data_IF_118311662863
#
_entry.id   IF_118311662863
#
_cell.length_a   1.000
_cell.length_b   1.000
_cell.length_c   1.000
_cell.angle_alpha   90.00
_cell.angle_beta   90.00
_cell.angle_gamma   90.00
#
_symmetry.space_group_name_H-M   'P 1'
#
loop_
_entity.id
_entity.type
_entity.pdbx_description
1 polymer ?
#
# COMPACT_ATOMS: atom_id res chain seq x y z
N UNK A 1 19.32 7.88 -47.25
CA UNK A 1 17.90 8.61 -48.40
C UNK A 1 16.50 7.53 -47.95
N UNK A 2 16.26 7.89 -47.36
CA UNK A 2 15.15 6.91 -47.26
C UNK A 2 14.19 6.60 -48.34
N UNK A 3 13.99 5.13 -48.75
CA UNK A 3 13.00 4.92 -49.87
C UNK A 3 12.05 5.17 -49.81
N UNK A 4 11.18 6.76 -49.92
CA UNK A 4 9.80 6.77 -49.85
C UNK A 4 8.68 6.20 -50.69
N UNK A 5 9.64 5.30 -51.95
CA UNK A 5 8.47 4.91 -52.65
C UNK A 5 7.75 3.32 -52.36
N UNK A 6 8.60 2.71 -51.22
CA UNK A 6 8.56 1.42 -51.10
C UNK A 6 7.12 1.20 -50.09
N UNK A 7 6.67 2.36 -49.24
CA UNK A 7 5.88 2.44 -48.33
C UNK A 7 6.38 1.75 -46.57
N UNK A 8 7.91 0.98 -46.95
CA UNK A 8 8.44 0.33 -46.23
C UNK A 8 8.31 1.64 -44.57
N UNK A 9 8.54 2.11 -44.94
CA UNK A 9 8.89 3.60 -44.11
C UNK A 9 8.06 3.87 -43.28
N UNK A 10 6.40 3.87 -43.99
CA UNK A 10 5.60 4.10 -43.15
C UNK A 10 4.74 2.92 -42.83
N UNK A 11 5.03 1.90 -42.78
CA UNK A 11 5.04 0.73 -41.79
C UNK A 11 5.75 0.54 -40.65
N UNK A 12 7.12 0.95 -40.79
CA UNK A 12 7.45 0.86 -39.31
C UNK A 12 7.22 2.59 -38.67
N UNK A 13 6.85 3.44 -39.41
CA UNK A 13 6.21 4.38 -38.31
C UNK A 13 4.90 4.29 -37.74
N UNK A 14 3.61 3.48 -38.28
CA UNK A 14 2.36 3.33 -37.85
C UNK A 14 2.71 2.31 -37.08
N UNK A 15 3.81 1.14 -36.88
CA UNK A 15 4.36 -0.11 -35.81
C UNK A 15 5.18 0.82 -34.53
N UNK A 16 5.24 2.33 -34.32
CA UNK A 16 6.00 2.99 -33.55
C UNK A 16 5.39 2.85 -32.08
N UNK A 17 5.75 2.16 -31.02
CA UNK A 17 5.40 2.60 -29.84
C UNK A 17 5.02 3.75 -29.06
N UNK A 18 4.21 4.19 -28.18
CA UNK A 18 3.73 5.59 -27.71
C UNK A 18 4.96 6.00 -27.00
N UNK A 19 6.12 5.24 -26.48
CA UNK A 19 7.44 6.08 -25.89
C UNK A 19 8.52 6.22 -27.11
N UNK A 20 8.23 5.93 -28.30
CA UNK A 20 8.93 6.07 -29.13
C UNK A 20 8.50 7.30 -30.34
N UNK A 21 6.96 7.79 -29.78
CA UNK A 21 6.40 8.98 -30.38
C UNK A 21 6.82 9.96 -29.59
N UNK A 22 6.77 10.05 -28.11
CA UNK A 22 7.22 10.67 -27.08
C UNK A 22 8.66 10.85 -27.21
N UNK A 23 9.48 10.44 -27.53
CA UNK A 23 11.04 10.67 -27.90
C UNK A 23 10.96 11.80 -29.20
N UNK A 24 10.34 11.31 -30.47
CA UNK A 24 9.90 11.92 -31.45
C UNK A 24 9.29 13.29 -31.45
N UNK A 25 8.21 13.69 -29.95
CA UNK A 25 7.33 14.98 -29.71
C UNK A 25 9.18 15.67 -28.89
N UNK A 26 9.60 15.08 -27.98
CA UNK A 26 11.00 15.63 -27.77
C UNK A 26 11.90 16.17 -28.07
N UNK A 27 12.33 15.60 -29.15
CA UNK A 27 13.19 15.91 -30.45
C UNK A 27 12.79 17.46 -31.48
N UNK A 28 11.50 17.30 -32.10
CA UNK A 28 10.99 17.77 -32.61
C UNK A 28 10.90 19.34 -32.57
N UNK A 29 11.53 20.00 -31.62
CA UNK A 29 11.61 21.03 -31.03
C UNK A 29 13.59 21.35 -31.25
N UNK A 30 14.29 20.22 -31.85
CA UNK A 30 15.65 20.22 -32.09
C UNK A 30 15.71 19.68 -33.66
N UNK A 31 15.05 19.14 -33.91
CA UNK A 31 15.42 18.47 -35.65
C UNK A 31 14.06 18.52 -35.80
N UNK A 32 14.20 19.11 -37.41
CA UNK A 32 12.87 19.41 -38.08
C UNK A 32 12.63 18.23 -38.73
N UNK A 33 13.35 16.88 -38.65
CA UNK A 33 12.77 15.76 -39.54
C UNK A 33 12.14 15.04 -38.01
N UNK A 34 12.13 15.20 -36.63
CA UNK A 34 11.68 14.51 -35.76
C UNK A 34 9.90 15.25 -36.08
N UNK A 35 10.21 16.63 -36.41
CA UNK A 35 8.30 17.12 -36.80
C UNK A 35 7.93 16.84 -37.71
N UNK A 36 8.52 16.72 -38.81
CA UNK A 36 7.81 15.90 -39.98
C UNK A 36 7.27 14.63 -40.16
N UNK A 37 8.37 13.51 -38.94
CA UNK A 37 7.76 12.26 -38.68
C UNK A 37 6.71 12.40 -37.97
N UNK A 38 6.72 13.49 -36.95
CA UNK A 38 5.41 12.89 -35.96
C UNK A 38 4.09 13.44 -36.71
N UNK A 39 4.26 14.58 -37.51
CA UNK A 39 2.79 15.18 -38.36
C UNK A 39 2.17 14.07 -38.98
N UNK A 40 3.52 13.22 -40.07
CA UNK A 40 3.55 12.13 -40.80
C UNK A 40 2.32 11.03 -40.10
N UNK A 41 2.66 10.49 -38.54
CA UNK A 41 2.20 10.15 -37.97
C UNK A 41 0.81 10.19 -37.55
N UNK A 42 0.54 11.41 -36.85
CA UNK A 42 -0.55 11.60 -36.14
C UNK A 42 -1.42 12.14 -37.92
N UNK A 43 -0.96 12.51 -38.73
CA UNK A 43 -1.64 12.22 -40.19
C UNK A 43 -2.68 11.59 -40.28
N UNK A 44 -2.01 9.97 -39.96
CA UNK A 44 -2.52 8.91 -39.93
C UNK A 44 -3.06 7.51 -38.58
N UNK A 45 -3.17 8.74 -37.49
CA UNK A 45 -3.37 8.21 -36.57
C UNK A 45 -4.16 9.27 -35.42
N UNK A 46 -5.32 9.63 -36.27
CA UNK A 46 -5.69 11.31 -35.52
C UNK A 46 -6.10 10.90 -34.11
N UNK A 47 -6.49 9.32 -34.06
CA UNK A 47 -7.18 8.96 -33.00
C UNK A 47 -6.97 8.14 -31.39
N UNK A 48 -5.82 8.33 -31.19
CA UNK A 48 -5.10 7.81 -30.30
C UNK A 48 -4.93 8.67 -28.93
N UNK A 49 -5.51 8.00 -28.35
CA UNK A 49 -5.69 9.34 -27.01
C UNK A 49 -4.03 9.05 -26.35
N UNK A 50 -3.63 10.39 -26.22
CA UNK A 50 -2.40 10.84 -25.28
C UNK A 50 -2.07 10.04 -24.41
N UNK A 51 -1.28 8.82 -24.70
CA UNK A 51 -0.87 8.21 -23.56
C UNK A 51 0.59 8.75 -23.08
N UNK A 52 0.76 9.94 -22.17
CA UNK A 52 1.86 10.39 -22.05
C UNK A 52 1.91 9.69 -20.72
N UNK A 53 3.36 9.02 -20.84
CA UNK A 53 4.07 8.29 -19.30
C UNK A 53 3.93 9.33 -18.31
N UNK A 54 3.68 10.18 -18.39
CA UNK A 54 3.92 11.09 -17.52
C UNK A 54 2.54 12.06 -17.08
N UNK A 55 1.75 11.23 -16.93
CA UNK A 55 0.12 11.53 -16.25
C UNK A 55 0.03 10.05 -14.90
N UNK A 56 0.70 10.75 -13.90
CA UNK A 56 0.36 9.70 -12.75
C UNK A 56 -0.64 10.53 -12.34
N UNK A 57 -1.85 9.73 -12.50
CA UNK A 57 -3.41 10.41 -12.12
C UNK A 57 -3.43 10.11 -10.47
N UNK A 58 -3.13 11.38 -9.81
CA UNK A 58 -3.29 10.90 -8.37
C UNK A 58 -4.55 11.02 -7.86
N UNK A 59 -5.19 9.72 -7.58
CA UNK A 59 -6.47 10.11 -6.96
C UNK A 59 -6.52 10.26 -5.62
N UNK A 60 -6.94 11.65 -5.79
CA UNK A 60 -7.27 12.50 -4.23
C UNK A 60 -8.91 11.88 -3.64
N UNK A 61 -8.77 11.25 -2.67
CA UNK A 61 -10.31 10.63 -1.86
C UNK A 61 -10.11 11.29 -0.76
N UNK A 62 -10.52 12.32 -0.17
CA UNK A 62 -10.62 13.18 1.00
C UNK A 62 -12.65 13.11 1.01
N UNK A 63 -13.02 12.70 2.30
CA UNK A 63 -14.23 13.05 2.82
C UNK A 63 -13.93 13.70 4.00
N UNK A 64 -14.91 14.28 4.26
CA UNK A 64 -14.90 15.37 5.14
C UNK A 64 -15.59 14.81 6.53
N UNK A 65 -14.62 14.97 8.17
CA UNK A 65 -15.06 14.33 9.32
C UNK A 65 -14.13 13.33 9.69
N UNK A 66 -13.49 12.63 8.70
CA UNK A 66 -12.75 11.78 9.38
C UNK A 66 -11.26 12.47 9.39
N UNK A 67 -10.65 12.24 10.91
CA UNK A 67 -9.47 12.55 11.25
C UNK A 67 -8.14 11.91 10.00
N UNK A 68 -6.79 12.27 10.56
CA UNK A 68 -6.13 12.00 9.31
C UNK A 68 -6.07 10.64 9.42
N UNK A 69 -5.63 9.99 8.14
CA UNK A 69 -5.58 8.32 7.71
C UNK A 69 -4.21 8.03 8.60
N UNK A 70 -4.12 7.28 8.79
CA UNK A 70 -3.04 6.63 9.93
C UNK A 70 -2.44 5.29 9.40
N UNK A 71 -3.09 4.69 8.86
CA UNK A 71 -3.45 3.53 8.20
C UNK A 71 -3.42 3.07 7.32
N UNK A 72 -2.77 2.29 6.07
CA UNK A 72 -3.44 1.83 4.95
C UNK A 72 -2.86 0.44 5.16
N UNK A 73 -3.73 -0.45 4.18
CA UNK A 73 -3.35 -2.01 3.99
C UNK A 73 -3.90 -2.32 1.92
N UNK A 74 -4.06 -3.17 1.53
CA UNK A 74 -4.50 -3.75 0.26
C UNK A 74 -4.92 -4.91 0.45
N UNK A 75 -5.97 -5.28 0.41
CA UNK A 75 -6.23 -6.94 0.73
C UNK A 75 -8.03 -7.09 0.00
N UNK A 76 -7.64 -8.37 -0.88
CA UNK A 76 -8.58 -8.90 -1.53
C UNK A 76 -9.18 -8.34 -2.62
N UNK A 77 -8.46 -6.93 -3.29
CA UNK A 77 -9.20 -5.79 -4.45
C UNK A 77 -9.85 -4.93 -3.27
N UNK A 78 -9.57 -5.04 -2.36
CA UNK A 78 -10.04 -3.77 -1.35
C UNK A 78 -8.90 -3.21 -0.59
N UNK A 79 -9.18 -1.77 -0.73
CA UNK A 79 -8.12 -0.94 0.16
C UNK A 79 -9.00 -0.93 1.79
N UNK A 80 -8.18 -1.08 2.24
CA UNK A 80 -8.81 -0.60 4.37
C UNK A 80 -7.79 0.11 4.69
N UNK A 81 -8.78 1.49 5.19
CA UNK A 81 -8.08 2.72 5.75
C UNK A 81 -8.09 2.78 7.10
N UNK A 82 -7.44 3.43 7.74
CA UNK A 82 -7.88 3.55 9.18
C UNK A 82 -7.55 4.62 9.62
N UNK A 83 -8.45 5.21 10.27
CA UNK A 83 -7.81 6.85 10.48
C UNK A 83 -7.93 6.87 12.28
N UNK A 84 -7.21 8.43 12.41
CA UNK A 84 -6.95 8.69 13.88
C UNK A 84 -8.15 8.77 14.79
N UNK A 85 -9.47 8.66 14.55
CA UNK A 85 -11.08 8.60 14.88
C UNK A 85 -11.37 7.45 15.27
N UNK A 86 -10.69 6.10 15.33
CA UNK A 86 -10.97 4.41 15.36
C UNK A 86 -11.82 4.02 14.11
N UNK A 87 -12.00 4.81 13.12
CA UNK A 87 -13.19 4.47 12.12
C UNK A 87 -11.80 4.06 11.22
N UNK A 88 -12.36 2.31 10.63
CA UNK A 88 -11.86 1.80 9.40
C UNK A 88 -12.78 1.62 8.47
N UNK A 89 -12.24 2.29 7.01
CA UNK A 89 -13.02 2.46 5.81
C UNK A 89 -12.47 1.03 5.18
N UNK A 90 -13.57 0.64 4.34
CA UNK A 90 -12.61 -0.32 3.16
C UNK A 90 -13.40 0.40 1.68
N UNK A 91 -12.85 0.59 0.79
CA UNK A 91 -13.00 0.91 -0.59
C UNK A 91 -12.31 -0.22 -1.81
N UNK A 92 -13.79 0.23 -2.58
CA UNK A 92 -13.63 -0.34 -4.01
C UNK A 92 -12.86 0.43 -4.54
N UNK A 93 -12.14 0.38 -5.24
CA UNK A 93 -11.17 0.83 -6.62
C UNK A 93 -11.61 0.33 -7.76
N UNK A 94 -11.95 1.11 -8.43
CA UNK A 94 -12.38 0.70 -9.87
C UNK A 94 -11.88 2.05 -10.94
N UNK A 95 -10.77 1.90 -11.16
CA UNK A 95 -10.21 2.98 -12.36
C UNK A 95 -10.01 4.32 -11.22
N UNK A 96 -10.38 5.21 -12.05
CA UNK A 96 -10.54 6.77 -11.23
C UNK A 96 -11.63 6.72 -10.26
N UNK A 97 -12.42 6.05 -9.45
CA UNK A 97 -13.48 5.89 -8.68
C UNK A 97 -13.34 5.35 -7.94
N UNK A 98 -13.52 5.54 -6.35
CA UNK A 98 -12.90 5.26 -5.01
C UNK A 98 -14.12 4.90 -4.39
N UNK A 99 -15.15 3.88 -4.07
CA UNK A 99 -16.15 4.34 -3.16
C UNK A 99 -16.33 3.16 -2.19
N UNK A 100 -16.76 3.91 -1.04
CA UNK A 100 -16.59 2.76 0.67
C UNK A 100 -17.79 2.14 0.40
N UNK A 101 -17.36 0.97 0.18
CA UNK A 101 -17.80 -0.59 0.55
C UNK A 101 -18.27 -0.39 1.88
N UNK A 102 -17.86 -0.17 2.86
CA UNK A 102 -17.82 -0.36 4.29
C UNK A 102 -16.83 0.38 5.16
N UNK A 103 -17.87 0.59 6.60
CA UNK A 103 -17.69 1.55 7.80
C UNK A 103 -17.82 0.97 8.86
N UNK A 104 -16.09 1.34 9.52
CA UNK A 104 -16.55 0.06 10.79
C UNK A 104 -16.05 1.47 12.29
N UNK A 105 -16.48 1.88 12.99
CA UNK A 105 -15.75 2.01 14.11
C UNK A 105 -16.46 1.49 15.40
N UNK A 106 -15.21 0.65 15.75
CA UNK A 106 -15.52 -0.53 16.80
C UNK A 106 -14.35 0.20 17.29
N UNK A 107 -12.97 0.46 16.78
CA UNK A 107 -11.98 1.31 17.43
C UNK A 107 -12.70 2.10 18.60
N UNK A 108 -11.53 2.22 19.28
CA UNK A 108 -12.08 3.98 20.21
C UNK A 108 -10.87 5.04 19.72
N UNK A 109 -9.85 4.68 19.58
CA UNK A 109 -9.02 5.60 19.44
C UNK A 109 -8.32 5.35 18.25
N UNK A 110 -7.45 6.31 17.47
CA UNK A 110 -6.32 5.55 16.19
C UNK A 110 -5.82 4.48 15.97
N UNK A 111 -6.09 3.84 14.89
CA UNK A 111 -6.25 2.85 13.81
C UNK A 111 -4.61 3.08 13.52
N UNK A 112 -3.36 2.71 14.28
CA UNK A 112 -2.09 2.97 14.08
C UNK A 112 -1.34 2.08 12.84
N UNK A 113 -2.16 0.23 12.72
CA UNK A 113 -1.53 -0.04 11.56
C UNK A 113 -2.32 -1.48 11.45
N UNK A 114 -2.16 -1.71 10.17
CA UNK A 114 -2.54 -3.25 10.01
C UNK A 114 -1.76 -4.48 9.19
N UNK A 115 -2.09 -5.16 9.63
CA UNK A 115 -1.39 -6.69 9.04
C UNK A 115 -2.31 -8.09 8.23
N UNK A 116 -2.05 -8.41 7.72
CA UNK A 116 -2.69 -9.73 7.06
C UNK A 116 -2.71 -10.71 8.10
N UNK A 117 -3.10 -11.39 8.23
CA UNK A 117 -3.29 -13.14 8.19
C UNK A 117 -2.35 -14.15 7.54
N UNK A 118 -1.50 -14.91 7.61
CA UNK A 118 -0.63 -15.41 6.82
C UNK A 118 -1.65 -16.44 5.85
N UNK A 119 -2.65 -16.96 6.75
CA UNK A 119 -3.89 -17.75 5.68
C UNK A 119 -4.74 -16.77 4.70
N UNK A 120 -4.22 -15.89 4.86
CA UNK A 120 -4.77 -14.66 4.12
C UNK A 120 -6.56 -14.70 4.13
N UNK A 121 -6.75 -15.05 5.34
CA UNK A 121 -8.32 -15.11 5.36
C UNK A 121 -9.31 -13.39 5.97
N UNK A 122 -8.12 -13.19 7.07
CA UNK A 122 -8.14 -12.43 8.40
C UNK A 122 -7.04 -11.12 8.48
N UNK A 123 -8.09 -10.23 8.49
CA UNK A 123 -7.45 -8.73 8.51
C UNK A 123 -7.06 -8.57 10.09
N UNK A 124 -5.91 -7.95 10.30
CA UNK A 124 -5.66 -7.52 11.99
C UNK A 124 -5.56 -6.14 11.74
N UNK A 125 -6.28 -5.26 12.88
CA UNK A 125 -5.61 -3.93 13.04
C UNK A 125 -5.21 -3.44 14.37
N UNK A 126 -4.48 -2.88 14.47
CA UNK A 126 -3.77 -2.43 15.55
C UNK A 126 -4.34 -0.84 15.86
N UNK A 127 -4.69 -0.60 17.59
CA UNK A 127 -4.53 0.86 17.39
C UNK A 127 -4.26 1.12 19.21
N UNK A 128 -4.49 2.34 19.04
CA UNK A 128 -3.76 2.73 20.45
C UNK A 128 -4.82 2.93 21.32
N UNK A 129 -5.89 2.23 21.16
CA UNK A 129 -7.12 1.94 22.30
C UNK A 129 -6.31 0.31 23.00
N UNK A 130 -5.33 0.38 22.49
CA UNK A 130 -4.85 -1.17 23.52
C UNK A 130 -5.25 -2.03 22.96
N UNK A 131 -5.41 -2.37 21.94
CA UNK A 131 -6.94 -3.40 21.50
C UNK A 131 -5.74 -3.84 20.58
N UNK A 132 -5.59 -5.01 19.52
CA UNK A 132 -5.82 -5.90 18.35
C UNK A 132 -6.90 -6.28 18.17
N UNK A 133 -7.20 -6.38 16.83
CA UNK A 133 -8.80 -6.48 16.62
C UNK A 133 -8.25 -7.55 15.25
N UNK A 134 -9.00 -8.95 15.48
CA UNK A 134 -8.94 -9.74 13.97
C UNK A 134 -10.54 -9.57 13.68
N UNK A 135 -9.99 -8.89 12.21
CA UNK A 135 -11.36 -9.03 11.35
C UNK A 135 -11.57 -10.18 10.35
N UNK A 136 -12.73 -10.81 10.62
CA UNK A 136 -13.27 -11.91 9.12
C UNK A 136 -13.26 -11.15 8.20
N UNK A 137 -13.66 -10.99 6.84
CA UNK A 137 -14.25 -10.84 5.67
C UNK A 137 -15.43 -11.52 5.34
N UNK A 138 -16.65 -11.15 6.10
CA UNK A 138 -17.63 -12.29 5.07
C UNK A 138 -18.26 -11.32 3.95
N UNK A 139 -18.89 -12.03 3.06
CA UNK A 139 -19.21 -11.77 2.26
C UNK A 139 -19.71 -9.90 1.75
N UNK A 140 -20.42 -9.56 2.82
CA UNK A 140 -21.08 -8.15 2.70
C UNK A 140 -20.84 -7.39 4.24
N UNK A 141 -20.31 -7.81 4.76
CA UNK A 141 -20.01 -7.04 6.39
C UNK A 141 -18.41 -7.18 6.80
N UNK A 142 -17.93 -6.74 7.74
CA UNK A 142 -16.24 -6.91 8.51
C UNK A 142 -16.75 -7.15 9.84
N UNK A 143 -16.68 -8.41 10.05
CA UNK A 143 -17.14 -8.70 11.26
C UNK A 143 -15.83 -8.62 12.22
N UNK A 144 -16.14 -8.14 13.36
CA UNK A 144 -14.49 -8.34 13.98
C UNK A 144 -14.48 -9.94 15.10
N UNK A 145 -14.09 -11.04 15.08
CA UNK A 145 -14.06 -11.71 15.43
C UNK A 145 -13.10 -11.82 16.58
N UNK A 146 -12.30 -11.73 16.97
CA UNK A 146 -11.45 -11.96 18.09
C UNK A 146 -10.96 -9.98 18.48
N UNK A 147 -10.62 -10.44 19.83
CA UNK A 147 -10.38 -9.06 20.50
C UNK A 147 -8.97 -9.17 21.38
N UNK A 148 -7.70 -8.65 20.97
CA UNK A 148 -6.67 -9.10 22.10
C UNK A 148 -6.16 -7.90 22.57
N UNK A 149 -6.52 -7.54 23.68
CA UNK A 149 -6.74 -6.74 24.39
C UNK A 149 -4.99 -6.50 25.53
N UNK A 150 -4.39 -5.49 25.25
CA UNK A 150 -2.50 -5.18 25.43
C UNK A 150 -2.41 -4.25 26.51
N UNK A 151 -1.80 -4.37 27.00
CA UNK A 151 -1.42 -3.22 28.40
C UNK A 151 -1.42 -1.98 27.84
N UNK A 152 -0.65 -1.65 26.52
CA UNK A 152 0.01 -0.57 26.57
C UNK A 152 -0.52 -0.22 24.73
N UNK A 153 -0.38 1.27 24.36
CA UNK A 153 -1.08 1.34 23.08
C UNK A 153 -0.02 0.70 21.87
N UNK A 154 -0.63 0.81 20.73
CA UNK A 154 -0.17 -0.59 19.63
C UNK A 154 0.31 0.97 18.62
N UNK A 155 1.77 0.62 18.13
CA UNK A 155 2.03 1.29 17.20
C UNK A 155 2.61 0.98 16.16
N UNK A 156 2.70 0.25 15.97
CA UNK A 156 3.17 -1.15 14.83
C UNK A 156 3.20 -2.31 15.13
N UNK A 157 2.21 -3.36 14.81
CA UNK A 157 2.67 -5.04 14.65
C UNK A 157 2.69 -5.44 13.03
N UNK A 158 3.37 -6.62 13.56
CA UNK A 158 3.70 -7.60 12.21
C UNK A 158 3.15 -8.56 12.79
N UNK A 159 2.75 -9.53 11.76
CA UNK A 159 2.82 -11.37 12.12
C UNK A 159 3.61 -11.89 10.72
N UNK A 160 4.47 -13.39 11.85
CA UNK A 160 4.96 -14.27 11.53
C UNK A 160 4.44 -15.54 11.88
N UNK A 161 4.20 -16.55 10.84
CA UNK A 161 3.32 -17.40 11.38
C UNK A 161 1.94 -17.27 12.59
N UNK A 162 2.15 -18.15 13.50
CA UNK A 162 1.17 -17.94 14.50
C UNK A 162 1.63 -16.45 15.26
N UNK A 163 3.12 -15.57 15.26
CA UNK A 163 3.68 -14.73 16.14
C UNK A 163 3.04 -13.69 15.79
N UNK A 164 2.55 -12.62 16.63
CA UNK A 164 2.19 -11.81 16.44
C UNK A 164 3.08 -10.43 17.13
N UNK A 165 4.20 -10.22 16.59
CA UNK A 165 5.17 -8.71 17.14
C UNK A 165 4.80 -7.51 17.36
N UNK A 166 4.14 -7.34 18.09
CA UNK A 166 3.51 -5.75 18.44
C UNK A 166 4.95 -4.73 18.97
N UNK A 167 4.97 -3.40 18.31
CA UNK A 167 5.75 -2.64 18.99
C UNK A 167 4.62 -1.59 20.06
N UNK A 168 5.07 -1.16 21.74
CA UNK A 168 4.65 -0.49 21.99
C UNK A 168 5.61 0.93 22.43
N UNK A 169 5.03 1.80 23.24
CA UNK A 169 5.80 2.78 23.29
C UNK A 169 7.55 2.36 24.54
N UNK A 170 6.88 1.48 25.05
CA UNK A 170 8.05 1.18 26.14
C UNK A 170 8.65 -0.30 25.87
N UNK A 171 8.10 -1.53 25.01
CA UNK A 171 8.17 -2.77 25.02
C UNK A 171 8.31 -3.25 23.73
N UNK A 172 8.80 -4.61 23.17
CA UNK A 172 8.32 -5.37 22.05
C UNK A 172 7.82 -6.27 22.34
N UNK A 173 6.59 -6.24 22.32
CA UNK A 173 5.95 -7.50 22.64
C UNK A 173 5.68 -8.85 21.87
N UNK A 174 5.91 -9.80 22.05
CA UNK A 174 5.51 -11.03 21.16
C UNK A 174 4.79 -11.92 21.42
N UNK A 175 3.60 -11.50 20.73
CA UNK A 175 2.10 -12.64 21.15
C UNK A 175 2.05 -13.96 20.36
N UNK A 176 1.97 -14.72 20.61
CA UNK A 176 1.56 -15.96 20.37
C UNK A 176 -0.01 -16.14 20.03
N UNK A 177 -0.44 -16.53 19.15
CA UNK A 177 -1.83 -16.65 19.05
C UNK A 177 -2.45 -18.43 19.65
N UNK A 178 -1.49 -19.00 19.41
CA UNK A 178 -1.76 -20.50 19.49
C UNK A 178 -1.62 -20.59 21.45
N UNK A 179 -0.64 -19.51 21.86
CA UNK A 179 -0.74 -20.05 23.44
C UNK A 179 -1.46 -18.44 24.18
N UNK A 180 -1.61 -18.34 23.47
CA UNK A 180 -2.75 -16.24 23.95
C UNK A 180 -1.71 -15.70 25.08
N UNK A 181 -0.40 -16.37 24.76
CA UNK A 181 0.18 -15.64 26.11
C UNK A 181 1.05 -14.43 25.26
N UNK A 182 1.57 -13.56 26.34
CA UNK A 182 2.27 -12.23 26.02
C UNK A 182 3.28 -12.23 26.58
N UNK A 183 4.79 -12.84 25.40
CA UNK A 183 5.56 -12.93 26.17
C UNK A 183 6.57 -11.19 25.83
N UNK A 184 6.60 -10.49 26.76
CA UNK A 184 7.48 -9.31 26.70
C UNK A 184 9.03 -10.03 25.94
N UNK A 185 9.45 -9.39 24.68
CA UNK A 185 10.22 -10.15 24.12
C UNK A 185 11.83 -9.12 24.10
N UNK A 186 11.50 -7.70 24.81
CA UNK A 186 12.38 -7.06 24.94
C UNK A 186 11.92 -5.60 26.20
N UNK A 187 12.97 -5.46 27.39
CA UNK A 187 12.22 -4.65 27.75
C UNK A 187 13.33 -3.61 28.14
N UNK A 188 13.86 -2.33 27.29
CA UNK A 188 14.75 -1.71 26.62
C UNK A 188 14.80 -0.70 25.95
N UNK A 189 15.09 0.68 26.02
CA UNK A 189 14.94 1.70 25.09
C UNK A 189 14.00 1.26 23.81
N UNK A 190 13.70 2.67 23.68
CA UNK A 190 12.51 3.05 22.33
C UNK A 190 13.08 2.83 20.89
N UNK A 191 12.30 2.06 21.01
CA UNK A 191 12.03 1.16 19.23
C UNK A 191 11.10 1.95 18.88
N UNK A 192 11.89 2.72 17.72
CA UNK A 192 10.99 3.43 16.42
C UNK A 192 10.23 2.51 15.76
N UNK A 193 10.92 1.28 15.07
CA UNK A 193 10.63 0.82 13.49
C UNK A 193 10.94 -0.76 13.78
N UNK A 194 10.16 -1.48 13.17
CA UNK A 194 9.84 -2.62 13.30
C UNK A 194 9.47 -3.41 11.94
N UNK A 195 10.92 -4.14 11.56
CA UNK A 195 10.35 -5.11 9.82
C UNK A 195 10.75 -6.37 9.98
N UNK A 196 9.49 -7.24 9.62
CA UNK A 196 10.27 -8.88 9.78
C UNK A 196 10.45 -9.17 7.98
N UNK A 197 11.58 -9.81 8.36
CA UNK A 197 11.45 -10.82 7.20
C UNK A 197 12.51 -12.04 7.13
N UNK A 198 11.94 -13.41 6.96
CA UNK A 198 12.41 -14.08 6.48
C UNK A 198 12.40 -15.13 8.07
N UNK A 199 11.48 -14.64 9.25
CA UNK A 199 11.69 -14.95 10.19
C UNK A 199 12.74 -14.24 11.27
N UNK A 200 13.26 -12.79 11.02
CA UNK A 200 14.07 -12.03 11.48
C UNK A 200 13.27 -11.09 11.70
N UNK A 201 13.53 -10.41 13.30
CA UNK A 201 12.23 -9.19 13.51
C UNK A 201 14.00 -8.38 13.24
N UNK A 202 13.73 -7.31 12.40
CA UNK A 202 14.27 -6.09 12.34
C UNK A 202 14.31 -5.09 13.48
N UNK A 203 15.00 -4.73 14.65
CA UNK A 203 14.62 -3.21 15.03
C UNK A 203 15.04 -2.09 15.11
N UNK A 204 14.58 -0.94 14.60
CA UNK A 204 15.49 0.37 14.81
C UNK A 204 14.99 1.36 16.20
N UNK A 205 16.32 1.32 16.82
CA UNK A 205 16.30 1.33 18.33
C UNK A 205 16.31 3.64 17.92
N UNK A 206 15.86 4.26 19.03
CA UNK A 206 16.54 5.44 19.09
C UNK A 206 17.72 5.96 19.41
N UNK A 207 18.48 4.54 19.80
CA UNK A 207 19.95 5.51 20.13
C UNK A 207 21.22 4.77 18.56
N UNK A 208 20.41 5.21 17.84
CA UNK A 208 21.07 5.21 16.20
C UNK A 208 21.54 3.48 16.15
N UNK A 209 21.29 2.23 16.89
CA UNK A 209 21.43 1.21 16.93
C UNK A 209 20.10 0.55 16.04
N UNK A 210 20.61 -0.85 15.66
CA UNK A 210 19.87 -2.05 14.90
C UNK A 210 19.83 -3.24 15.23
N UNK A 211 18.93 -3.49 15.72
CA UNK A 211 18.63 -4.83 16.34
C UNK A 211 18.39 -5.84 15.64
N UNK A 212 18.68 -6.84 15.01
CA UNK A 212 18.51 -8.55 14.56
C UNK A 212 18.04 -9.61 15.89
N UNK A 213 16.80 -9.66 15.91
CA UNK A 213 16.38 -10.94 16.65
C UNK A 213 16.06 -11.79 16.00
N UNK A 214 15.74 -12.96 16.38
CA UNK A 214 15.38 -14.37 15.45
C UNK A 214 14.25 -14.34 16.27
N UNK A 215 12.90 -14.65 15.29
CA UNK A 215 12.16 -15.02 15.65
C UNK A 215 11.70 -16.58 15.16
N UNK A 216 11.86 -17.69 16.63
CA UNK A 216 11.99 -19.17 16.00
C UNK A 216 10.70 -19.39 16.01
N UNK A 217 9.97 -20.59 15.60
CA UNK A 217 8.76 -20.50 14.79
C UNK A 217 8.57 -21.35 16.10
#
# INVERSE_FOLDING_TARGET
VYNYTSGKGKQKLMSLSEGSRESLRRLSSFTWMAEELLQVTDYYLPRKPRVSCVHTQILEIGQPGNGAATAITFFRGQLFVGYFNGTIRAWDIKGQRAVIIREVKEHKKAVTCFALSETGQNLLSGSADKSIRVWKMAQRKLECVEVFQIKEAVQKFDIYGDKIIVLTHKNVLKFSCSARSTQTFYKSKHVKSLALSQGKAYLGCGDLSIQVSFVSR
#
